data_IF_715771246145
#
_entry.id   IF_715771246145
#
_cell.length_a   1.000
_cell.length_b   1.000
_cell.length_c   1.000
_cell.angle_alpha   90.00
_cell.angle_beta   90.00
_cell.angle_gamma   90.00
#
_symmetry.space_group_name_H-M   'P 1'
#
loop_
_entity.id
_entity.type
_entity.pdbx_description
1 polymer ?
#
# COMPACT_ATOMS: atom_id res chain seq x y z
N UNK A 1 8.70 12.77 4.46
CA UNK A 1 8.87 11.63 4.31
C UNK A 1 7.17 11.15 3.11
N UNK A 2 6.73 11.47 3.64
CA UNK A 2 4.97 11.15 3.30
C UNK A 2 5.09 11.89 1.82
N UNK A 3 5.22 13.45 1.86
CA UNK A 3 4.99 14.00 0.30
C UNK A 3 6.02 13.75 -0.49
N UNK A 4 7.32 13.19 -0.22
CA UNK A 4 8.60 12.87 -1.13
C UNK A 4 8.42 11.61 -1.83
N UNK A 5 7.91 10.76 -0.50
CA UNK A 5 7.71 9.39 -1.32
C UNK A 5 6.75 8.92 -2.07
N UNK A 6 5.77 9.65 -2.16
CA UNK A 6 4.37 9.66 -2.50
C UNK A 6 4.12 7.95 -3.30
N UNK A 7 4.62 8.08 -4.72
CA UNK A 7 4.74 7.18 -5.70
C UNK A 7 5.73 6.10 -5.49
N UNK A 8 6.77 6.29 -4.11
CA UNK A 8 7.67 5.46 -4.06
C UNK A 8 7.31 3.91 -2.83
N UNK A 9 6.68 3.05 -3.58
CA UNK A 9 6.14 1.89 -2.89
C UNK A 9 6.89 0.59 -3.45
N UNK A 10 7.30 -0.49 -2.68
CA UNK A 10 7.11 -1.75 -2.62
C UNK A 10 5.98 -3.01 -3.32
N UNK A 11 4.69 -2.39 -2.78
CA UNK A 11 3.35 -3.08 -2.81
C UNK A 11 2.82 -2.35 -3.84
N UNK A 12 1.72 -2.75 -4.67
CA UNK A 12 1.03 -2.07 -5.86
C UNK A 12 0.08 -1.22 -4.98
N UNK A 13 -0.24 0.26 -5.24
CA UNK A 13 -1.25 0.45 -4.61
C UNK A 13 -2.46 1.16 -5.63
N UNK A 14 -3.15 2.15 -4.77
CA UNK A 14 -4.31 2.72 -5.35
C UNK A 14 -4.16 3.41 -6.85
N UNK A 15 -2.63 4.19 -5.97
CA UNK A 15 -2.35 5.07 -7.43
C UNK A 15 -1.57 4.30 -8.81
N UNK A 16 -1.30 3.14 -8.39
CA UNK A 16 -0.74 2.73 -9.90
C UNK A 16 -1.63 2.21 -10.71
N UNK A 17 -2.96 1.59 -10.71
CA UNK A 17 -3.96 1.57 -11.57
C UNK A 17 -4.55 3.34 -12.09
N UNK A 18 -4.14 4.49 -11.10
CA UNK A 18 -4.92 5.72 -11.47
C UNK A 18 -3.88 6.18 -12.50
N UNK A 19 -2.70 5.62 -12.51
CA UNK A 19 -1.44 6.83 -13.37
C UNK A 19 -1.78 5.68 -14.28
N UNK A 20 -1.68 4.73 -14.71
CA UNK A 20 -1.76 3.77 -15.60
C UNK A 20 -2.69 4.11 -16.59
N UNK A 21 -3.86 3.96 -15.88
CA UNK A 21 -5.29 4.64 -16.88
C UNK A 21 -5.24 6.01 -17.33
N UNK A 22 -4.06 7.31 -16.78
CA UNK A 22 -4.36 8.28 -17.22
C UNK A 22 -3.02 8.17 -18.50
N UNK A 23 -2.12 7.21 -18.38
CA UNK A 23 -1.22 7.05 -19.20
C UNK A 23 -1.60 6.23 -20.34
N UNK A 24 -2.35 5.28 -20.20
CA UNK A 24 -3.09 4.66 -21.24
C UNK A 24 -4.05 5.05 -22.59
N UNK A 25 -4.70 6.03 -21.68
CA UNK A 25 -5.73 7.15 -22.37
C UNK A 25 -4.94 8.23 -23.47
N UNK A 26 -3.74 8.48 -23.10
CA UNK A 26 -2.88 9.44 -23.43
C UNK A 26 -2.30 8.58 -24.58
N UNK A 27 -2.02 7.37 -24.41
CA UNK A 27 -0.91 6.56 -25.29
C UNK A 27 -2.32 6.03 -26.80
N UNK A 28 -3.26 6.31 -26.58
CA UNK A 28 -4.44 5.77 -27.28
C UNK A 28 -4.93 6.70 -28.20
N UNK A 29 -4.48 7.64 -27.76
CA UNK A 29 -4.10 9.28 -28.58
C UNK A 29 -3.60 8.96 -30.18
N UNK A 30 -2.17 8.15 -30.39
CA UNK A 30 -1.33 7.61 -31.38
C UNK A 30 -1.71 5.94 -31.30
N UNK A 31 -2.16 4.83 -30.85
CA UNK A 31 -2.07 3.77 -30.37
C UNK A 31 -3.41 3.32 -29.73
N UNK A 32 -4.53 3.26 -30.87
CA UNK A 32 -5.67 2.88 -29.72
C UNK A 32 -5.71 1.55 -29.21
N UNK A 33 -4.57 0.44 -29.70
CA UNK A 33 -4.89 -1.14 -28.72
C UNK A 33 -3.62 -0.70 -27.76
N UNK A 34 -3.44 0.05 -27.65
CA UNK A 34 -2.14 0.36 -26.20
C UNK A 34 -3.19 0.10 -25.09
N UNK A 35 -2.39 -0.65 -24.48
CA UNK A 35 -3.11 -1.26 -23.16
C UNK A 35 -1.79 -1.05 -21.76
N UNK A 36 -1.78 -0.01 -21.12
CA UNK A 36 -0.70 0.09 -19.86
C UNK A 36 -1.11 -1.06 -18.80
N UNK A 37 0.07 -1.96 -18.39
CA UNK A 37 -0.09 -2.70 -17.14
C UNK A 37 -0.03 -1.60 -15.78
N UNK A 38 -1.00 -1.95 -14.94
CA UNK A 38 -0.78 -1.28 -13.53
C UNK A 38 0.40 -1.44 -12.94
N UNK A 39 1.17 -2.66 -13.08
CA UNK A 39 2.75 -3.02 -12.32
C UNK A 39 3.41 -2.65 -13.47
N UNK A 40 3.80 -2.16 -14.36
CA UNK A 40 4.59 -1.14 -15.28
C UNK A 40 5.46 -0.59 -14.54
N UNK A 41 5.10 0.15 -13.82
CA UNK A 41 5.91 1.16 -12.60
C UNK A 41 6.98 -0.17 -11.42
N UNK A 42 6.45 -1.03 -11.21
CA UNK A 42 6.54 -1.74 -9.94
C UNK A 42 8.24 -1.81 -9.42
N UNK A 43 8.94 -2.22 -10.51
CA UNK A 43 10.59 -1.96 -10.45
C UNK A 43 10.88 -0.90 -9.78
N UNK A 44 10.26 0.43 -10.63
CA UNK A 44 11.18 1.57 -10.80
C UNK A 44 10.41 2.46 -9.39
N UNK A 45 9.18 1.93 -8.96
CA UNK A 45 9.16 2.78 -8.29
C UNK A 45 9.68 2.08 -6.28
N UNK A 46 9.61 0.56 -6.52
CA UNK A 46 10.17 0.09 -5.44
C UNK A 46 11.80 -0.16 -5.72
N UNK A 47 12.23 0.16 -6.33
CA UNK A 47 14.22 0.67 -6.23
C UNK A 47 13.56 2.65 -5.50
N UNK A 48 12.83 3.11 -6.37
CA UNK A 48 12.90 4.78 -5.55
C UNK A 48 12.80 4.98 -4.55
N UNK A 49 12.00 3.57 -3.60
CA UNK A 49 11.54 3.36 -1.85
C UNK A 49 12.88 3.38 -1.49
N UNK A 50 13.59 2.95 -2.13
CA UNK A 50 15.09 1.94 -1.55
C UNK A 50 16.11 3.79 -1.69
N UNK A 51 16.31 4.31 -2.14
CA UNK A 51 16.90 5.74 -2.79
C UNK A 51 16.31 6.95 -1.75
N UNK A 52 14.84 6.96 -2.06
CA UNK A 52 14.31 7.83 -1.05
C UNK A 52 14.62 7.85 0.34
N UNK A 53 14.22 6.53 1.02
CA UNK A 53 14.68 6.54 2.65
C UNK A 53 15.84 6.51 2.51
N UNK A 54 17.17 5.88 2.22
CA UNK A 54 18.37 6.44 2.30
C UNK A 54 18.71 8.07 2.08
N UNK A 55 18.19 8.90 0.98
CA UNK A 55 18.18 10.39 1.21
C UNK A 55 17.36 10.97 2.87
N UNK A 56 16.41 10.62 3.08
CA UNK A 56 15.36 10.87 3.75
C UNK A 56 16.21 10.72 5.73
N UNK A 57 16.74 9.48 5.56
CA UNK A 57 17.46 9.40 6.97
C UNK A 57 18.84 10.28 6.87
N UNK A 58 19.33 10.34 5.32
CA UNK A 58 20.63 11.23 5.75
C UNK A 58 20.63 12.63 5.68
N UNK A 59 19.05 13.00 5.29
CA UNK A 59 19.16 14.79 5.54
C UNK A 59 18.45 15.02 6.89
N UNK A 60 17.62 13.87 7.44
CA UNK A 60 16.93 13.78 8.61
C UNK A 60 18.77 14.02 9.71
N UNK A 61 19.17 12.82 9.50
CA UNK A 61 20.26 12.69 10.88
C UNK A 61 21.84 13.62 10.58
N UNK A 62 21.44 13.98 9.21
CA UNK A 62 23.19 14.70 8.94
C UNK A 62 22.72 16.56 8.79
N UNK A 63 21.36 16.67 8.80
CA UNK A 63 21.37 18.29 8.45
C UNK A 63 19.82 18.25 9.35
N UNK A 64 19.19 18.15 9.66
CA UNK A 64 18.00 18.21 10.33
C UNK A 64 18.49 18.34 12.00
N UNK A 65 18.52 16.99 12.22
CA UNK A 65 19.16 17.13 13.79
C UNK A 65 20.58 17.96 14.70
N UNK A 66 21.35 17.93 13.44
CA UNK A 66 22.37 18.75 13.99
C UNK A 66 22.50 20.41 13.97
N UNK A 67 21.18 21.03 13.43
CA UNK A 67 20.28 21.77 13.57
C UNK A 67 19.86 22.02 14.63
N UNK A 68 18.67 21.03 14.94
CA UNK A 68 17.61 21.07 15.82
C UNK A 68 18.09 21.26 17.45
N UNK A 69 19.39 20.37 17.62
CA UNK A 69 20.28 20.29 18.84
C UNK A 69 20.61 21.70 19.30
N UNK A 70 21.11 22.79 18.29
CA UNK A 70 21.29 24.11 18.70
C UNK A 70 20.01 24.78 18.82
N UNK A 71 18.61 24.89 18.68
CA UNK A 71 17.93 25.37 19.32
C UNK A 71 17.42 25.42 20.34
N UNK A 72 16.68 26.98 21.35
CA UNK A 72 16.57 27.16 22.17
C UNK A 72 15.38 25.71 22.47
N UNK A 73 14.91 25.25 23.25
CA UNK A 73 14.07 24.89 23.82
C UNK A 73 12.76 25.69 24.25
N UNK A 74 11.90 25.78 23.46
CA UNK A 74 10.59 26.52 24.14
C UNK A 74 10.11 26.00 25.50
N UNK A 75 10.07 26.14 26.70
CA UNK A 75 9.72 26.32 27.49
C UNK A 75 8.12 25.66 27.59
N UNK A 76 7.46 26.99 26.90
CA UNK A 76 5.75 27.19 26.77
C UNK A 76 5.38 25.98 25.68
N UNK A 77 6.32 25.41 25.17
CA UNK A 77 5.72 24.57 24.15
C UNK A 77 5.03 23.39 24.56
N UNK A 78 3.67 22.93 23.69
CA UNK A 78 2.75 22.08 24.45
C UNK A 78 3.23 20.54 24.73
N UNK A 79 3.19 19.58 25.48
CA UNK A 79 3.75 18.42 25.47
C UNK A 79 3.67 17.66 24.21
N UNK A 80 4.51 17.44 23.42
CA UNK A 80 4.65 16.35 21.93
C UNK A 80 3.40 15.36 22.44
N UNK A 81 2.24 15.21 21.77
CA UNK A 81 1.61 13.97 21.89
C UNK A 81 2.53 12.35 21.91
N UNK A 82 2.43 11.41 22.66
CA UNK A 82 3.17 10.18 23.00
C UNK A 82 2.60 9.35 21.80
N UNK A 83 3.14 9.77 20.50
CA UNK A 83 2.96 8.85 19.61
C UNK A 83 3.54 6.97 19.13
N UNK A 84 4.19 6.77 20.75
CA UNK A 84 4.73 5.63 20.90
C UNK A 84 4.36 4.73 21.70
N UNK A 85 3.06 4.93 22.23
CA UNK A 85 2.45 4.02 23.71
C UNK A 85 0.96 3.77 22.55
N UNK A 86 1.55 2.20 22.82
CA UNK A 86 0.19 1.42 21.91
C UNK A 86 -0.59 0.48 23.32
N UNK A 87 -1.98 1.08 23.21
CA UNK A 87 -2.71 -0.26 24.39
C UNK A 87 -2.83 -1.44 24.19
N UNK A 88 -2.62 -2.28 24.80
CA UNK A 88 -2.85 -4.02 24.73
C UNK A 88 -4.03 -4.33 23.61
N UNK A 89 -4.97 -3.57 23.21
CA UNK A 89 -6.34 -3.74 22.69
C UNK A 89 -6.00 -3.28 21.41
N UNK A 90 -5.31 -2.35 21.13
CA UNK A 90 -4.73 -2.04 19.38
C UNK A 90 -3.73 -2.91 19.15
N UNK A 91 -2.75 -3.55 20.13
CA UNK A 91 -1.65 -4.66 20.06
C UNK A 91 -2.31 -5.74 18.96
N UNK A 92 -3.06 -6.24 20.21
CA UNK A 92 -4.47 -7.18 19.87
C UNK A 92 -4.76 -7.31 18.36
N UNK A 93 -5.33 -6.20 18.14
CA UNK A 93 -5.96 -5.30 16.87
C UNK A 93 -5.75 -5.57 15.69
N UNK A 94 -3.77 -5.28 16.11
CA UNK A 94 -3.13 -4.98 14.84
C UNK A 94 -3.13 -6.35 14.50
N UNK A 95 -2.43 -7.45 15.40
CA UNK A 95 -2.12 -9.02 15.32
C UNK A 95 -3.56 -9.68 14.01
N UNK A 96 -4.43 -9.43 15.04
CA UNK A 96 -5.60 -9.88 14.16
C UNK A 96 -5.99 -9.19 12.78
N UNK A 97 -5.80 -8.16 12.55
CA UNK A 97 -5.32 -7.30 10.88
C UNK A 97 -4.26 -7.97 10.62
N UNK A 98 -3.10 -7.95 11.35
CA UNK A 98 -2.09 -8.68 10.32
C UNK A 98 -2.74 -10.45 10.08
N UNK A 99 -3.49 -11.14 10.82
CA UNK A 99 -3.36 -12.71 10.82
C UNK A 99 -4.33 -12.70 9.41
N UNK A 100 -5.15 -11.44 9.45
CA UNK A 100 -6.41 -11.29 8.45
C UNK A 100 -5.81 -11.12 6.60
N UNK A 101 -4.75 -10.60 7.02
CA UNK A 101 -3.97 -9.84 5.53
C UNK A 101 -3.19 -11.40 5.35
N UNK A 102 -2.44 -12.00 6.61
CA UNK A 102 -2.02 -12.91 5.91
C UNK A 102 -2.83 -14.12 5.57
N UNK A 103 -4.06 -14.84 5.73
CA UNK A 103 -4.88 -15.29 5.55
C UNK A 103 -5.41 -14.98 3.53
N UNK A 104 -5.90 -13.94 3.97
CA UNK A 104 -5.94 -13.26 2.01
C UNK A 104 -5.28 -13.39 1.37
N UNK A 105 -3.67 -13.31 1.52
CA UNK A 105 -2.88 -13.64 0.54
C UNK A 105 -2.53 -15.04 0.67
N UNK A 106 -2.56 -15.96 1.66
CA UNK A 106 -2.65 -16.99 1.75
C UNK A 106 -3.68 -17.80 0.39
N UNK A 107 -4.76 -17.57 0.84
CA UNK A 107 -5.94 -17.44 -0.01
C UNK A 107 -5.59 -17.30 -1.48
N UNK A 108 -5.25 -16.04 -1.75
CA UNK A 108 -4.78 -15.71 -3.33
C UNK A 108 -3.95 -16.77 -3.76
N UNK A 109 -2.51 -16.93 -3.11
CA UNK A 109 -1.34 -17.89 -3.21
C UNK A 109 -2.33 -19.06 -3.69
N UNK A 110 -2.92 -19.46 -2.67
CA UNK A 110 -3.26 -21.09 -3.18
C UNK A 110 -4.55 -20.85 -4.61
N UNK A 111 -4.97 -19.94 -4.64
CA UNK A 111 -6.00 -20.03 -5.69
C UNK A 111 -5.03 -19.72 -6.81
N UNK A 112 -3.67 -19.10 -6.91
CA UNK A 112 -2.89 -18.80 -8.36
C UNK A 112 -1.67 -20.11 -8.42
N UNK A 113 -1.84 -20.84 -7.47
CA UNK A 113 -0.70 -22.29 -7.60
C UNK A 113 -1.01 -23.27 -8.65
N UNK A 114 -2.77 -23.63 -9.09
CA UNK A 114 -2.86 -24.81 -9.89
C UNK A 114 -2.07 -23.75 -11.16
N UNK A 115 -1.89 -24.82 -11.95
CA UNK A 115 -1.57 -24.07 -13.48
C UNK A 115 -2.97 -24.16 -14.53
N UNK A 116 -4.15 -25.08 -13.71
CA UNK A 116 -4.99 -24.67 -14.23
C UNK A 116 -5.99 -23.36 -13.71
N UNK A 117 -5.42 -22.97 -13.06
CA UNK A 117 -6.51 -21.62 -12.14
C UNK A 117 -7.22 -20.58 -13.21
N UNK A 118 -8.00 -20.33 -12.71
CA UNK A 118 -9.41 -19.67 -13.66
C UNK A 118 -8.44 -18.15 -13.64
N UNK A 119 -7.51 -17.90 -12.72
CA UNK A 119 -7.68 -16.16 -12.55
C UNK A 119 -5.89 -16.54 -13.60
N UNK A 120 -4.93 -17.14 -13.90
CA UNK A 120 -4.32 -16.92 -15.16
C UNK A 120 -4.39 -16.94 -16.27
N UNK A 121 -3.62 -16.35 -17.01
CA UNK A 121 -3.43 -16.39 -18.23
C UNK A 121 -4.10 -18.05 -18.89
N UNK A 122 -4.48 -17.86 -20.10
CA UNK A 122 -4.49 -19.31 -21.02
C UNK A 122 -3.49 -20.03 -21.62
N UNK A 123 -2.14 -19.65 -20.94
CA UNK A 123 -1.10 -19.53 -21.56
C UNK A 123 -0.50 -19.81 -20.20
N UNK A 124 -1.31 -19.84 -19.24
CA UNK A 124 -0.52 -20.09 -17.54
C UNK A 124 0.09 -19.00 -16.57
N UNK A 125 0.13 -17.75 -17.37
CA UNK A 125 1.11 -16.53 -16.63
C UNK A 125 -0.12 -15.81 -16.21
N UNK A 126 0.62 -15.29 -14.95
CA UNK A 126 0.14 -14.53 -13.58
C UNK A 126 0.09 -13.14 -14.31
N UNK A 127 1.50 -12.65 -14.76
CA UNK A 127 1.45 -11.50 -15.35
C UNK A 127 0.86 -10.88 -16.50
N UNK A 128 0.26 -11.68 -17.40
CA UNK A 128 -0.15 -11.36 -18.57
C UNK A 128 -1.58 -10.76 -18.49
N UNK A 129 -1.64 -9.44 -19.28
CA UNK A 129 -2.75 -8.85 -19.74
C UNK A 129 -4.40 -9.80 -19.75
N UNK A 130 -3.90 -10.87 -20.34
CA UNK A 130 -5.05 -11.55 -20.16
C UNK A 130 -5.33 -12.66 -19.13
N UNK A 131 -4.55 -12.45 -18.36
CA UNK A 131 -4.92 -13.07 -16.77
C UNK A 131 -5.71 -12.05 -15.94
N UNK A 132 -7.10 -13.30 -16.03
CA UNK A 132 -8.08 -12.66 -15.14
C UNK A 132 -7.59 -11.49 -13.72
N UNK A 133 -6.44 -12.23 -12.87
CA UNK A 133 -5.91 -11.60 -11.91
C UNK A 133 -5.62 -10.23 -11.95
N UNK A 134 -4.46 -10.14 -13.25
CA UNK A 134 -4.12 -8.75 -13.50
C UNK A 134 -5.69 -7.58 -13.91
N UNK A 135 -6.53 -8.21 -14.61
CA UNK A 135 -7.49 -7.31 -14.90
C UNK A 135 -8.76 -7.32 -13.35
N UNK A 136 -8.34 -7.94 -12.74
CA UNK A 136 -9.21 -7.81 -11.20
C UNK A 136 -8.33 -7.10 -10.42
N UNK A 137 -6.95 -6.91 -10.14
CA UNK A 137 -5.90 -6.04 -9.40
C UNK A 137 -6.37 -5.42 -8.79
N UNK A 138 -7.49 -4.69 -9.33
CA UNK A 138 -7.96 -3.11 -8.45
C UNK A 138 -8.45 -3.56 -7.39
N UNK A 139 -9.13 -4.46 -7.86
CA UNK A 139 -10.59 -4.81 -6.74
C UNK A 139 -9.82 -5.78 -5.69
N UNK A 140 -9.04 -6.68 -5.99
CA UNK A 140 -8.33 -7.34 -5.36
C UNK A 140 -7.36 -6.97 -3.91
N UNK A 141 -6.78 -5.68 -4.52
CA UNK A 141 -5.76 -4.75 -3.80
C UNK A 141 -7.02 -4.09 -2.83
N UNK A 142 -7.80 -3.50 -3.15
CA UNK A 142 -9.43 -3.02 -2.21
C UNK A 142 -9.55 -4.04 -1.20
N UNK A 143 -9.92 -5.27 -1.88
CA UNK A 143 -9.83 -6.26 -0.76
C UNK A 143 -8.97 -6.67 0.29
N UNK A 144 -7.69 -6.66 -0.57
CA UNK A 144 -6.96 -6.93 0.52
C UNK A 144 -6.49 -5.81 1.88
N UNK A 145 -7.13 -4.39 1.23
CA UNK A 145 -6.89 -3.87 2.49
C UNK A 145 -8.19 -3.56 3.18
N UNK A 146 -8.83 -3.61 2.53
CA UNK A 146 -10.51 -3.72 3.28
C UNK A 146 -10.46 -4.56 4.68
N UNK A 147 -10.32 -5.71 4.25
CA UNK A 147 -10.59 -6.69 5.13
C UNK A 147 -9.49 -6.52 6.26
N UNK A 148 -8.43 -6.29 6.67
CA UNK A 148 -7.68 -6.38 7.79
C UNK A 148 -7.67 -4.87 8.26
N UNK A 149 -8.64 -3.87 7.68
CA UNK A 149 -9.21 -2.69 7.94
C UNK A 149 -10.11 -2.73 9.25
N UNK A 150 -10.97 -3.55 8.23
CA UNK A 150 -12.40 -3.65 8.98
C UNK A 150 -11.99 -4.93 10.27
N UNK A 151 -11.15 -5.51 10.36
CA UNK A 151 -10.86 -6.65 11.43
C UNK A 151 -10.17 -5.86 12.46
N UNK A 152 -9.34 -4.88 11.59
CA UNK A 152 -8.84 -3.66 12.82
C UNK A 152 -9.81 -3.09 13.57
N UNK A 153 -10.18 -2.18 12.74
CA UNK A 153 -11.51 -1.37 13.60
C UNK A 153 -12.80 -1.95 14.40
N UNK A 154 -13.11 -3.19 14.08
CA UNK A 154 -13.70 -4.34 14.85
C UNK A 154 -13.48 -4.93 16.05
N UNK A 155 -11.47 -4.85 16.31
CA UNK A 155 -11.29 -5.34 17.59
C UNK A 155 -10.59 -4.76 18.40
N UNK A 156 -10.42 -3.46 17.68
CA UNK A 156 -9.86 -2.23 18.35
C UNK A 156 -11.31 -1.23 19.30
N UNK A 157 -12.46 -1.67 18.87
CA UNK A 157 -14.03 -1.14 19.00
C UNK A 157 -13.91 0.31 18.54
N UNK A 158 -13.33 0.20 17.63
CA UNK A 158 -13.47 1.33 16.79
C UNK A 158 -14.81 2.09 15.49
N UNK A 159 -15.28 0.14 15.39
CA UNK A 159 -16.31 -0.29 14.74
C UNK A 159 -17.20 -0.89 15.66
N UNK A 160 -18.30 -0.08 16.01
CA UNK A 160 -19.13 -0.76 17.24
C UNK A 160 -20.43 -1.20 16.24
N UNK A 161 -21.05 -0.89 14.84
CA UNK A 161 -21.97 -1.35 13.88
C UNK A 161 -21.64 -1.21 12.82
N UNK A 162 -22.13 -1.90 11.70
CA UNK A 162 -21.65 -1.91 10.53
C UNK A 162 -21.73 -1.07 9.58
N UNK A 163 -22.57 -0.12 10.01
CA UNK A 163 -22.97 1.75 9.95
C UNK A 163 -21.41 2.20 9.90
N UNK A 164 -20.88 2.18 10.87
CA UNK A 164 -19.58 2.77 11.08
C UNK A 164 -18.30 2.58 9.92
N UNK A 165 -18.81 1.45 8.85
CA UNK A 165 -17.78 0.88 7.94
C UNK A 165 -18.09 1.84 6.90
N UNK A 166 -19.55 2.51 6.50
CA UNK A 166 -20.32 3.23 5.52
C UNK A 166 -19.91 4.48 5.29
N UNK A 167 -19.70 4.88 6.65
CA UNK A 167 -19.78 6.57 6.77
C UNK A 167 -18.17 6.64 7.14
#
# INVERSE_FOLDING_TARGET
GVSGGFSANFIPSGIDPLLAGFTQTAAQVLDPEYVVNPLANIFFTGLSSVIIVAIGWYVTEKIIEPRLAKMPIDEDAETAPNLGSFTELESKAFRYAGWAMMAGIALLVAALLPENSALRSPEGEITAFSAPIMKSIVPLIFILFIIPGYVYGKVSGTFKTSNDIIK
#
